data_IF_911838041627
#
_entry.id   IF_911838041627
#
_cell.length_a   1.000
_cell.length_b   1.000
_cell.length_c   1.000
_cell.angle_alpha   90.00
_cell.angle_beta   90.00
_cell.angle_gamma   90.00
#
_symmetry.space_group_name_H-M   'P 1'
#
loop_
_entity.id
_entity.type
_entity.pdbx_description
1 polymer ?
#
# COMPACT_ATOMS: atom_id res chain seq x y z
N UNK A 1 -13.78 -7.02 2.05
CA UNK A 1 -13.59 -6.33 1.13
C UNK A 1 -12.68 -5.01 1.19
N UNK A 2 -11.13 -5.85 0.24
CA UNK A 2 -10.06 -5.38 0.12
C UNK A 2 -9.98 -4.12 -0.50
N UNK A 3 -9.49 -3.04 -0.46
CA UNK A 3 -9.68 -1.90 -0.94
C UNK A 3 -8.86 -1.57 -2.40
N UNK A 4 -7.52 -2.60 -2.61
CA UNK A 4 -7.01 -2.46 -4.11
C UNK A 4 -5.80 -3.61 -3.47
N UNK A 5 -5.40 -4.08 -4.50
CA UNK A 5 -4.34 -5.17 -4.50
C UNK A 5 -3.03 -4.77 -6.06
N UNK A 6 -2.80 -3.77 -5.47
CA UNK A 6 -1.69 -3.17 -6.07
C UNK A 6 -0.35 -4.31 -6.14
N UNK A 7 0.62 -4.33 -7.17
CA UNK A 7 2.07 -5.14 -7.29
C UNK A 7 3.06 -4.79 -5.65
N UNK A 8 2.69 -4.25 -4.78
CA UNK A 8 3.67 -4.43 -3.89
C UNK A 8 3.20 -4.08 -2.47
N UNK A 9 1.59 -3.93 -1.87
CA UNK A 9 0.92 -3.34 -0.60
C UNK A 9 0.02 -3.98 -0.81
N UNK A 10 -1.14 -4.64 0.64
CA UNK A 10 -1.93 -4.83 0.68
C UNK A 10 -2.75 -3.71 1.44
N UNK A 11 -3.99 -2.96 1.42
CA UNK A 11 -4.27 -2.24 1.95
C UNK A 11 -5.84 -2.73 2.59
N UNK A 12 -5.68 -2.70 3.94
CA UNK A 12 -7.33 -3.34 4.61
C UNK A 12 -8.07 -2.14 5.11
N UNK A 13 -9.18 -1.80 5.23
CA UNK A 13 -10.25 -1.11 5.77
C UNK A 13 -10.10 -1.55 7.65
N UNK A 14 -9.51 -1.07 8.55
CA UNK A 14 -9.92 -1.48 9.96
C UNK A 14 -10.75 -0.30 10.47
N UNK A 15 -11.43 -0.58 11.88
CA UNK A 15 -12.17 0.17 12.77
C UNK A 15 -11.37 0.17 13.99
N UNK A 16 -10.70 0.82 14.51
CA UNK A 16 -10.41 1.61 16.00
C UNK A 16 -11.21 1.42 16.99
N UNK A 17 -11.50 0.44 17.65
CA UNK A 17 -12.81 0.39 18.10
C UNK A 17 -13.13 1.08 19.24
N UNK A 18 -11.95 2.04 20.56
CA UNK A 18 -11.98 2.98 21.37
C UNK A 18 -12.22 4.11 20.86
N UNK A 19 -12.02 4.59 19.39
CA UNK A 19 -12.97 5.38 18.88
C UNK A 19 -13.70 5.98 17.60
N UNK A 20 -14.32 4.37 17.93
CA UNK A 20 -15.26 4.09 16.68
C UNK A 20 -15.10 4.71 14.77
N UNK A 21 -13.51 4.70 15.16
CA UNK A 21 -13.14 5.50 13.14
C UNK A 21 -12.35 4.18 12.27
N UNK A 22 -12.64 4.65 11.15
CA UNK A 22 -12.07 3.46 10.19
C UNK A 22 -10.93 4.30 9.43
N UNK A 23 -10.03 3.64 9.56
CA UNK A 23 -8.84 3.43 8.86
C UNK A 23 -8.58 2.66 7.57
N UNK A 24 -7.44 3.64 7.04
CA UNK A 24 -6.89 1.98 5.77
C UNK A 24 -5.32 2.37 6.61
N UNK A 25 -5.15 1.06 6.27
CA UNK A 25 -3.69 -0.12 6.81
C UNK A 25 -2.83 -0.20 5.85
N UNK A 26 -2.42 0.08 5.26
CA UNK A 26 -1.23 -0.50 4.18
C UNK A 26 0.21 -1.18 5.07
N UNK A 27 -0.24 -2.27 4.58
CA UNK A 27 0.85 -3.79 4.81
C UNK A 27 2.08 -4.11 3.68
N UNK A 28 2.91 -4.00 4.34
CA UNK A 28 4.19 -3.53 3.42
C UNK A 28 4.78 -4.95 4.08
N UNK A 29 4.93 -6.23 3.24
CA UNK A 29 5.73 -7.47 3.34
C UNK A 29 7.61 -6.89 3.42
N UNK A 30 7.84 -7.39 4.66
CA UNK A 30 9.23 -6.53 4.57
C UNK A 30 10.55 -7.67 3.90
N UNK A 31 10.35 -8.60 3.52
CA UNK A 31 11.36 -9.93 3.16
C UNK A 31 12.22 -9.33 2.22
N UNK A 32 12.14 -7.91 1.58
CA UNK A 32 13.48 -7.23 0.75
C UNK A 32 13.09 -5.79 0.96
N UNK A 33 13.25 -5.34 1.95
CA UNK A 33 12.92 -3.67 1.94
C UNK A 33 13.83 -3.76 2.71
N UNK A 34 14.54 -2.64 2.63
CA UNK A 34 15.27 -1.78 3.46
C UNK A 34 14.51 -0.91 4.40
N UNK A 35 15.03 -1.50 5.36
CA UNK A 35 14.02 -0.80 6.93
C UNK A 35 14.04 1.05 6.82
N UNK A 36 15.25 1.47 6.32
CA UNK A 36 15.59 2.58 6.18
C UNK A 36 14.83 3.39 5.19
N UNK A 37 14.43 3.06 3.81
CA UNK A 37 13.47 3.44 2.96
C UNK A 37 12.07 3.49 3.72
N UNK A 38 11.74 2.85 3.83
CA UNK A 38 10.37 2.32 5.11
C UNK A 38 10.40 3.60 5.69
N UNK A 39 11.35 3.98 6.90
CA UNK A 39 11.48 5.00 7.82
C UNK A 39 11.31 6.11 6.91
N UNK A 40 12.17 6.69 6.32
CA UNK A 40 11.69 7.49 5.16
C UNK A 40 10.23 7.95 4.88
N UNK A 41 9.85 7.04 4.43
CA UNK A 41 8.49 7.46 3.83
C UNK A 41 7.46 7.67 5.05
N UNK A 42 8.02 7.32 6.35
CA UNK A 42 7.10 7.33 7.47
C UNK A 42 7.00 8.78 7.76
N UNK A 43 8.75 9.11 7.93
CA UNK A 43 8.75 10.49 8.14
C UNK A 43 8.74 11.80 7.38
N UNK A 44 8.24 11.47 5.89
CA UNK A 44 7.88 12.10 5.23
C UNK A 44 6.55 11.88 5.40
N UNK A 45 5.75 11.44 5.42
CA UNK A 45 3.84 11.07 6.40
C UNK A 45 3.72 12.05 7.16
N UNK A 46 4.76 11.98 8.01
CA UNK A 46 4.22 12.75 9.54
C UNK A 46 4.39 14.13 10.02
N UNK A 47 5.75 14.39 8.62
CA UNK A 47 5.43 15.99 8.39
C UNK A 47 4.47 16.86 7.43
N UNK A 48 3.39 15.83 7.16
CA UNK A 48 2.61 15.83 5.73
C UNK A 48 0.96 16.10 6.63
N UNK A 49 0.65 17.28 7.06
CA UNK A 49 -0.61 17.61 7.75
C UNK A 49 -1.34 18.64 6.81
N UNK A 50 -2.46 18.17 5.83
CA UNK A 50 -2.70 19.38 5.25
C UNK A 50 -4.13 18.63 4.91
N UNK A 51 -5.20 19.70 4.55
CA UNK A 51 -6.82 19.24 4.95
C UNK A 51 -7.21 18.22 3.57
N UNK A 52 -6.41 18.19 2.51
CA UNK A 52 -6.04 18.01 1.44
C UNK A 52 -5.44 16.65 0.75
N UNK A 53 -4.77 16.21 1.97
CA UNK A 53 -3.84 15.04 1.95
C UNK A 53 -4.14 14.01 3.04
N UNK A 54 -4.36 12.63 2.66
CA UNK A 54 -4.20 11.70 3.54
C UNK A 54 -3.17 12.25 4.84
N UNK A 55 -4.00 11.88 6.19
CA UNK A 55 -3.23 12.21 7.22
C UNK A 55 -2.63 10.91 7.36
N UNK A 56 -1.63 10.65 7.97
CA UNK A 56 -1.01 9.58 8.44
C UNK A 56 -1.31 9.87 10.13
N UNK A 57 -1.25 8.60 10.98
CA UNK A 57 -1.80 8.48 12.06
C UNK A 57 -0.72 7.85 13.10
N UNK A 58 -0.15 6.51 12.73
CA UNK A 58 1.12 5.90 13.38
C UNK A 58 1.27 4.77 11.96
N UNK A 59 2.16 4.46 12.46
CA UNK A 59 2.79 2.57 12.27
C UNK A 59 3.27 1.76 12.72
N UNK A 60 3.42 0.40 12.85
CA UNK A 60 3.72 -0.22 13.86
C UNK A 60 4.62 -1.60 13.27
N UNK A 61 5.35 -2.20 13.89
CA UNK A 61 6.06 -3.67 13.05
C UNK A 61 5.00 -4.48 13.53
N UNK A 62 4.77 -5.63 13.10
CA UNK A 62 4.27 -6.60 13.39
C UNK A 62 5.03 -7.98 12.51
N UNK A 63 4.42 -8.98 13.13
CA UNK A 63 4.53 -10.56 12.47
C UNK A 63 3.11 -10.57 12.00
N UNK A 64 3.48 -11.23 10.72
CA UNK A 64 2.44 -11.35 9.32
C UNK A 64 2.30 -12.50 9.40
N UNK A 65 0.80 -13.07 9.71
CA UNK A 65 0.26 -14.66 9.91
C UNK A 65 -0.20 -14.27 8.39
N UNK A 66 0.33 -13.71 7.22
CA UNK A 66 -0.32 -13.77 6.04
C UNK A 66 0.31 -15.33 5.63
N UNK A 67 -0.99 -16.20 6.11
CA UNK A 67 -1.15 -17.34 5.98
C UNK A 67 -1.53 -17.46 4.03
N UNK A 68 -1.01 -17.79 3.13
CA UNK A 68 -1.33 -18.27 1.85
C UNK A 68 -3.21 -18.45 1.36
N UNK A 69 -3.48 -17.27 1.68
CA UNK A 69 -4.59 -16.66 0.55
C UNK A 69 -4.60 -16.39 -0.52
N UNK A 70 -3.69 -17.39 -1.34
CA UNK A 70 -3.96 -17.43 -3.20
C UNK A 70 -5.07 -18.45 -3.10
N UNK A 71 -6.29 -17.39 -2.89
CA UNK A 71 -7.58 -18.17 -3.70
C UNK A 71 -7.75 -17.78 -4.87
N UNK A 72 -7.49 -18.38 -6.24
CA UNK A 72 -7.79 -18.59 -7.19
C UNK A 72 -8.79 -17.72 -7.99
N UNK A 73 -8.48 -16.89 -9.02
CA UNK A 73 -9.58 -16.74 -9.76
C UNK A 73 -8.74 -15.84 -11.07
N UNK A 74 -9.38 -16.40 -12.42
CA UNK A 74 -8.87 -16.47 -13.39
C UNK A 74 -9.03 -14.99 -14.53
N UNK A 75 -8.20 -14.74 -15.11
CA UNK A 75 -8.37 -14.35 -16.43
C UNK A 75 -8.34 -12.81 -15.83
N UNK A 76 -8.36 -11.54 -17.39
CA UNK A 76 -7.67 -11.48 -18.51
C UNK A 76 -6.57 -10.38 -18.47
N UNK A 77 -5.56 -10.67 -18.93
CA UNK A 77 -4.19 -9.20 -19.79
C UNK A 77 -4.91 -9.03 -20.80
N UNK A 78 -5.10 -8.28 -21.05
CA UNK A 78 -5.38 -6.88 -21.79
C UNK A 78 -4.05 -6.37 -22.15
N UNK A 79 -3.14 -6.45 -22.96
CA UNK A 79 -1.92 -5.59 -23.27
C UNK A 79 -2.24 -4.75 -23.78
N UNK A 80 -1.88 -3.71 -23.25
CA UNK A 80 -2.21 -2.25 -24.01
C UNK A 80 -0.35 -1.65 -23.90
N UNK A 81 -0.35 -1.71 -25.05
CA UNK A 81 1.44 -1.93 -25.45
C UNK A 81 1.33 0.18 -25.78
N UNK A 82 1.77 1.00 -25.08
CA UNK A 82 2.00 2.11 -25.47
C UNK A 82 3.53 1.94 -26.37
N UNK A 83 3.66 2.13 -27.78
CA UNK A 83 4.73 2.55 -28.53
C UNK A 83 5.01 3.99 -28.48
N UNK A 84 6.22 4.18 -27.69
CA UNK A 84 7.06 5.32 -27.94
C UNK A 84 7.58 5.37 -29.37
N UNK A 85 6.94 6.69 -30.06
CA UNK A 85 7.71 7.00 -31.36
C UNK A 85 8.07 7.87 -30.52
N UNK A 86 9.55 7.55 -30.74
CA UNK A 86 11.08 8.78 -30.36
C UNK A 86 11.28 9.07 -31.66
N UNK A 87 10.65 10.63 -32.21
CA UNK A 87 11.49 11.23 -32.90
C UNK A 87 12.38 12.20 -32.75
N UNK A 88 13.82 11.33 -32.84
CA UNK A 88 14.94 12.15 -32.50
C UNK A 88 14.91 13.54 -33.67
N UNK A 89 15.62 14.72 -32.55
CA UNK A 89 16.47 15.87 -33.36
C UNK A 89 16.83 16.37 -32.44
#
# INVERSE_FOLDING_TARGET
MDLTRGSFSQVKKAMKKEEEKVYAIKVIPLLNYNKEHLLREVKALAHLEYKFIVRYYTFWWGESVVSRLGDSEEDDSTSDSMEINRNSW
#
